data_IF_626016180049
#
_entry.id   IF_626016180049
#
_cell.length_a   1.000
_cell.length_b   1.000
_cell.length_c   1.000
_cell.angle_alpha   90.00
_cell.angle_beta   90.00
_cell.angle_gamma   90.00
#
_symmetry.space_group_name_H-M   'P 1'
#
loop_
_entity.id
_entity.type
_entity.pdbx_description
1 polymer ?
#
# COMPACT_ATOMS: atom_id res chain seq x y z
N UNK A 1 -43.62 15.67 35.57
CA UNK A 1 -43.87 15.59 34.58
C UNK A 1 -42.70 16.67 33.90
N UNK A 2 -41.81 16.43 33.95
CA UNK A 2 -40.05 16.72 33.11
C UNK A 2 -40.38 16.68 31.24
N UNK A 3 -40.06 17.27 30.72
CA UNK A 3 -40.02 17.44 29.15
C UNK A 3 -39.39 15.88 28.52
N UNK A 4 -39.59 15.89 27.27
CA UNK A 4 -39.30 14.89 26.49
C UNK A 4 -38.13 15.54 25.25
N UNK A 5 -36.84 14.47 25.74
CA UNK A 5 -35.28 14.85 25.15
C UNK A 5 -35.97 14.44 23.45
N UNK A 6 -36.68 14.95 22.93
CA UNK A 6 -36.45 14.69 21.41
C UNK A 6 -35.89 15.68 20.47
N UNK A 7 -34.74 15.90 20.13
CA UNK A 7 -34.34 16.48 18.91
C UNK A 7 -32.70 15.77 19.19
N UNK A 8 -31.91 15.29 17.98
CA UNK A 8 -31.25 14.96 17.24
C UNK A 8 -31.71 14.49 15.85
N UNK A 9 -32.46 14.65 15.17
CA UNK A 9 -32.77 14.03 14.31
C UNK A 9 -31.95 14.60 12.55
N UNK A 10 -30.97 13.93 12.33
CA UNK A 10 -30.41 13.74 11.14
C UNK A 10 -29.36 15.02 10.77
N UNK A 11 -28.56 15.75 10.78
CA UNK A 11 -27.49 16.27 10.26
C UNK A 11 -26.36 15.67 9.34
N UNK A 12 -27.21 14.66 8.79
CA UNK A 12 -25.96 14.37 7.16
C UNK A 12 -26.06 15.39 6.10
N UNK A 13 -25.68 16.59 6.47
CA UNK A 13 -24.97 17.66 5.87
C UNK A 13 -24.02 16.91 5.11
N UNK A 14 -23.71 16.55 4.04
CA UNK A 14 -22.89 15.50 2.81
C UNK A 14 -21.59 16.13 3.07
N UNK A 15 -20.57 15.30 3.73
CA UNK A 15 -19.68 15.13 3.74
C UNK A 15 -19.22 14.41 2.43
N UNK A 16 -18.29 15.05 1.73
CA UNK A 16 -17.73 14.79 0.80
C UNK A 16 -16.70 13.81 1.39
N UNK A 17 -16.81 12.59 2.02
CA UNK A 17 -16.12 12.09 2.48
C UNK A 17 -15.42 11.91 0.99
N UNK A 18 -14.00 12.02 0.48
CA UNK A 18 -12.78 11.67 -0.22
C UNK A 18 -12.81 10.45 0.10
N UNK A 19 -13.75 9.35 -0.28
CA UNK A 19 -13.11 7.65 -0.43
C UNK A 19 -11.62 7.62 -1.32
N UNK A 20 -10.79 7.91 -1.16
CA UNK A 20 -9.89 7.60 -1.74
C UNK A 20 -9.90 5.90 -2.14
N UNK A 21 -10.20 5.71 -3.53
CA UNK A 21 -10.57 4.31 -4.25
C UNK A 21 -9.07 3.62 -4.28
N UNK A 22 -8.97 2.61 -3.09
CA UNK A 22 -8.01 1.97 -3.82
C UNK A 22 -7.96 0.94 -4.90
N UNK A 23 -7.57 0.85 -5.82
CA UNK A 23 -7.68 0.71 -7.02
C UNK A 23 -6.74 -0.11 -7.44
N UNK A 24 -7.06 -1.63 -7.66
CA UNK A 24 -6.15 -2.77 -8.18
C UNK A 24 -6.90 -3.68 -8.99
N UNK A 25 -6.38 -3.97 -10.55
CA UNK A 25 -6.65 -5.48 -10.88
C UNK A 25 -5.84 -6.32 -10.88
N UNK A 26 -4.94 -6.26 -9.78
CA UNK A 26 -4.03 -7.16 -9.66
C UNK A 26 -4.21 -8.04 -8.67
N UNK A 27 -4.59 -9.63 -8.80
CA UNK A 27 -4.99 -10.72 -8.15
C UNK A 27 -3.99 -11.43 -7.49
N UNK A 28 -3.98 -11.71 -6.53
CA UNK A 28 -3.23 -12.63 -5.94
C UNK A 28 -3.53 -13.93 -5.27
N UNK A 29 -3.01 -14.84 -5.61
CA UNK A 29 -2.72 -16.61 -5.31
C UNK A 29 -3.47 -16.40 -4.02
N UNK A 30 -4.36 -18.08 -3.86
CA UNK A 30 -4.08 -18.71 -2.43
C UNK A 30 -3.69 -18.77 -1.83
N UNK A 31 -2.12 -18.83 -2.34
CA UNK A 31 -1.12 -19.33 -1.19
C UNK A 31 -0.93 -18.11 -0.10
N UNK A 32 -0.77 -17.07 -0.54
CA UNK A 32 -0.71 -15.86 0.00
C UNK A 32 -1.89 -15.23 0.65
N UNK A 33 -2.73 -15.68 0.98
CA UNK A 33 -3.79 -15.60 1.96
C UNK A 33 -3.16 -14.54 2.95
N UNK A 34 -1.91 -15.47 3.69
CA UNK A 34 -1.46 -14.72 4.77
C UNK A 34 -0.96 -13.30 5.13
N UNK A 35 -0.73 -13.04 3.46
CA UNK A 35 -0.19 -11.20 3.54
C UNK A 35 -1.51 -10.53 3.40
N UNK A 36 -2.82 -10.65 3.16
CA UNK A 36 -4.02 -9.77 3.82
C UNK A 36 -3.99 -9.36 5.06
N UNK A 37 -4.08 -8.25 5.21
CA UNK A 37 -4.73 -7.43 6.09
C UNK A 37 -5.83 -7.90 7.15
N UNK A 38 -5.88 -7.81 7.99
CA UNK A 38 -7.17 -7.62 9.56
C UNK A 38 -8.84 -7.30 8.86
N UNK A 39 -8.40 -6.05 7.80
CA UNK A 39 -9.57 -5.69 7.02
C UNK A 39 -9.90 -6.20 5.53
N UNK A 40 -9.02 -7.70 5.26
CA UNK A 40 -9.38 -8.55 4.03
C UNK A 40 -9.01 -7.92 2.92
N UNK A 41 -7.49 -6.76 2.90
CA UNK A 41 -7.55 -6.35 1.84
C UNK A 41 -5.86 -6.74 1.63
N UNK A 42 -5.52 -7.06 0.37
CA UNK A 42 -4.50 -7.12 -0.51
C UNK A 42 -3.15 -6.33 -0.44
N UNK A 43 -2.07 -6.77 -0.10
CA UNK A 43 -0.88 -5.92 -0.45
C UNK A 43 -0.81 -4.91 -1.49
N UNK A 44 -1.90 -5.56 -2.49
CA UNK A 44 -1.46 -4.55 -3.77
C UNK A 44 -2.80 -3.05 -3.42
N UNK A 45 -3.76 -3.32 -2.64
CA UNK A 45 -4.77 -2.81 -2.32
C UNK A 45 -4.06 -1.67 -1.32
N UNK A 46 -3.48 -1.67 -0.33
CA UNK A 46 -2.85 -0.93 0.69
C UNK A 46 -2.11 -0.63 0.76
N UNK A 47 -1.08 -0.57 -0.69
CA UNK A 47 -0.19 0.30 -1.40
C UNK A 47 -0.90 0.80 -2.42
N UNK A 48 -1.69 1.15 -3.06
CA UNK A 48 -2.99 1.85 -3.49
C UNK A 48 -3.12 3.03 -2.27
N UNK A 49 -3.68 2.28 -1.47
CA UNK A 49 -4.38 3.17 -0.35
C UNK A 49 -3.24 4.23 -0.23
N UNK A 50 -1.74 3.96 0.39
CA UNK A 50 -1.23 4.67 1.22
C UNK A 50 -0.31 5.61 -0.13
N UNK A 51 -0.16 5.01 -1.48
CA UNK A 51 0.24 6.03 -2.51
C UNK A 51 -0.69 7.17 -2.69
N UNK A 52 -1.82 7.25 -2.59
CA UNK A 52 -3.35 7.70 -2.93
C UNK A 52 -3.19 9.08 -2.26
N UNK A 53 -2.38 8.89 -1.00
CA UNK A 53 -2.65 9.53 -0.24
C UNK A 53 -1.34 11.40 -0.47
N UNK A 54 -0.91 10.95 -1.42
CA UNK A 54 0.27 11.53 -1.88
C UNK A 54 0.11 12.34 -3.38
N UNK A 55 -0.90 11.50 -4.31
CA UNK A 55 -1.26 11.32 -5.40
C UNK A 55 -2.74 11.95 -5.68
N UNK A 56 -3.29 11.67 -4.79
CA UNK A 56 -5.05 11.63 -5.05
C UNK A 56 -5.54 10.77 -5.47
N UNK A 57 -5.17 10.23 -6.67
CA UNK A 57 -5.49 8.38 -6.69
C UNK A 57 -3.94 7.79 -7.41
N UNK A 58 -4.20 6.48 -6.94
CA UNK A 58 -3.42 5.46 -7.64
C UNK A 58 -3.88 4.03 -7.99
N UNK A 59 -3.54 3.89 -8.83
CA UNK A 59 -4.10 2.18 -9.49
C UNK A 59 -3.08 1.35 -9.56
N UNK A 60 -2.86 0.18 -8.45
CA UNK A 60 -1.51 -0.90 -8.60
C UNK A 60 -2.26 -1.53 -9.62
N UNK A 61 -1.52 -1.49 -11.12
CA UNK A 61 -2.07 -2.36 -12.23
C UNK A 61 -0.99 -4.31 -12.17
N UNK A 62 -1.75 -5.07 -12.84
CA UNK A 62 -1.54 -6.72 -12.67
C UNK A 62 0.14 -6.18 -13.43
N UNK A 63 0.93 -7.62 -13.13
CA UNK A 63 1.82 -7.01 -13.33
C UNK A 63 2.22 -8.08 -14.46
N UNK A 64 2.71 -8.10 -15.85
CA UNK A 64 2.92 -8.64 -16.39
C UNK A 64 3.92 -10.25 -16.29
N UNK A 65 3.90 -11.24 -16.97
CA UNK A 65 4.94 -12.37 -16.76
C UNK A 65 6.64 -11.86 -16.55
N UNK A 66 6.78 -12.43 -15.47
CA UNK A 66 8.93 -11.99 -15.19
C UNK A 66 8.58 -10.43 -15.04
N UNK A 67 7.98 -9.91 -14.97
CA UNK A 67 8.11 -8.49 -14.05
C UNK A 67 7.97 -8.37 -12.48
N UNK A 68 8.25 -7.19 -12.40
CA UNK A 68 8.51 -6.14 -11.05
C UNK A 68 8.18 -4.69 -10.54
N UNK A 69 7.48 -4.69 -9.77
CA UNK A 69 6.74 -3.14 -9.88
C UNK A 69 8.59 -2.44 -9.28
N UNK A 70 8.08 -1.14 -9.85
CA UNK A 70 9.68 -0.08 -9.43
C UNK A 70 10.28 0.95 -8.93
N UNK A 71 10.93 1.51 -8.32
CA UNK A 71 10.78 2.77 -7.89
C UNK A 71 10.93 4.22 -8.61
N UNK A 72 11.08 5.04 -8.56
CA UNK A 72 10.97 6.27 -9.44
C UNK A 72 12.18 6.33 -10.40
N UNK A 73 11.70 6.93 -11.53
CA UNK A 73 12.87 6.01 -12.66
C UNK A 73 13.63 6.87 -13.00
N UNK A 74 13.80 8.11 -12.43
CA UNK A 74 14.53 9.31 -11.76
C UNK A 74 14.11 10.44 -10.75
N UNK A 75 15.35 10.83 -10.26
CA UNK A 75 14.85 11.72 -8.99
C UNK A 75 14.30 12.73 -8.87
N UNK A 76 13.48 13.26 -10.46
CA UNK A 76 12.67 14.23 -10.39
C UNK A 76 11.09 13.80 -9.70
N UNK A 77 11.34 12.45 -9.95
CA UNK A 77 9.79 12.02 -9.41
C UNK A 77 9.86 11.26 -8.52
N UNK A 78 11.14 11.17 -7.71
CA UNK A 78 11.19 10.65 -6.31
C UNK A 78 10.43 11.58 -5.30
N UNK A 79 9.53 11.14 -4.66
CA UNK A 79 8.92 11.77 -3.46
C UNK A 79 8.82 11.10 -2.51
N UNK A 80 8.20 11.56 -1.30
CA UNK A 80 8.26 10.69 0.00
C UNK A 80 7.33 9.02 -0.07
N UNK A 81 6.81 9.23 -0.92
CA UNK A 81 5.38 8.51 -0.64
C UNK A 81 6.20 7.08 -1.54
N UNK A 82 7.03 7.22 -2.71
CA UNK A 82 7.55 6.45 -3.38
C UNK A 82 8.99 5.67 -2.72
N UNK A 83 9.76 6.97 -2.50
CA UNK A 83 10.67 6.67 -1.55
C UNK A 83 10.31 6.41 0.05
N UNK A 84 9.75 5.37 0.31
CA UNK A 84 9.12 4.52 1.24
C UNK A 84 9.92 3.28 1.70
N UNK A 85 10.24 2.31 2.11
CA UNK A 85 10.35 1.46 2.60
C UNK A 85 8.96 0.41 2.80
N UNK A 86 7.96 1.36 3.28
CA UNK A 86 6.70 0.41 3.75
C UNK A 86 5.83 0.23 1.88
N UNK A 87 5.95 1.42 1.47
CA UNK A 87 5.31 1.59 -0.07
C UNK A 87 6.48 0.06 -0.81
N UNK A 88 7.50 0.55 -0.56
CA UNK A 88 8.44 -0.79 -1.51
C UNK A 88 8.18 -2.20 -0.81
N UNK A 89 7.63 -2.59 0.10
CA UNK A 89 7.77 -3.72 0.76
C UNK A 89 6.08 -4.10 0.55
N UNK A 90 5.16 -3.33 0.54
CA UNK A 90 3.56 -4.10 -0.30
C UNK A 90 3.64 -3.75 -1.41
N UNK A 91 4.58 -3.42 -2.08
CA UNK A 91 4.48 -3.64 -3.97
C UNK A 91 5.14 -5.14 -4.11
N UNK A 92 6.50 -4.79 -3.44
CA UNK A 92 6.93 -5.93 -3.47
C UNK A 92 6.54 -7.41 -2.94
N UNK A 93 5.63 -7.54 -2.19
CA UNK A 93 4.62 -8.40 -1.68
C UNK A 93 3.48 -8.90 -2.65
N UNK A 94 3.16 -7.13 -2.99
CA UNK A 94 1.50 -7.32 -4.26
C UNK A 94 2.69 -8.05 -5.65
N UNK A 95 3.96 -8.08 -5.67
CA UNK A 95 4.83 -8.64 -6.74
C UNK A 95 4.53 -10.24 -6.75
N UNK A 96 5.09 -10.71 -5.67
CA UNK A 96 5.21 -12.12 -5.12
C UNK A 96 3.65 -13.06 -4.79
N UNK A 97 2.80 -12.12 -4.37
CA UNK A 97 1.09 -12.56 -4.83
C UNK A 97 0.42 -12.67 -5.90
N UNK A 98 1.31 -11.98 -7.44
CA UNK A 98 0.70 -12.32 -8.07
C UNK A 98 1.25 -13.36 -8.81
N UNK A 99 2.51 -14.16 -8.30
CA UNK A 99 3.73 -15.08 -8.50
C UNK A 99 4.34 -14.04 -9.71
N UNK A 100 4.76 -12.98 -9.39
CA UNK A 100 5.79 -12.15 -10.31
C UNK A 100 7.52 -12.08 -9.07
N UNK A 101 8.19 -11.45 -10.21
CA UNK A 101 9.52 -11.37 -9.39
C UNK A 101 9.47 -9.81 -8.56
N UNK A 102 10.64 -9.92 -7.97
CA UNK A 102 10.91 -8.16 -6.89
C UNK A 102 12.10 -7.86 -7.20
N UNK A 103 11.71 -6.08 -7.74
CA UNK A 103 13.10 -5.94 -7.17
C UNK A 103 13.18 -5.48 -5.67
N UNK A 104 15.24 -5.28 -5.82
CA UNK A 104 15.72 -5.36 -4.22
C UNK A 104 16.03 -3.70 -4.25
N UNK A 105 15.51 -3.56 -2.57
CA UNK A 105 15.38 -2.40 -2.08
C UNK A 105 16.49 -1.32 -2.55
N UNK A 106 17.69 -1.84 -2.58
CA UNK A 106 18.59 -0.89 -3.17
C UNK A 106 18.49 -0.57 -4.72
N UNK A 107 18.03 -1.18 -6.00
CA UNK A 107 17.35 -0.41 -6.62
C UNK A 107 16.20 0.14 -6.72
N UNK A 108 15.05 -0.01 -6.00
CA UNK A 108 14.02 0.34 -5.81
C UNK A 108 14.81 2.26 -5.40
N UNK A 109 15.32 2.16 -4.23
CA UNK A 109 16.10 3.38 -3.79
C UNK A 109 16.79 4.35 -4.72
N UNK A 110 17.40 3.80 -5.48
CA UNK A 110 18.75 4.18 -6.37
C UNK A 110 18.34 5.65 -6.67
N UNK A 111 17.47 6.33 -7.12
CA UNK A 111 17.18 7.61 -7.25
C UNK A 111 16.00 8.24 -6.41
N UNK A 112 15.83 7.72 -5.03
CA UNK A 112 15.48 8.54 -3.62
C UNK A 112 16.45 9.21 -2.82
N UNK A 113 16.75 10.44 -3.28
CA UNK A 113 17.70 11.25 -2.30
C UNK A 113 17.46 11.11 -0.84
N UNK A 114 16.06 11.11 -0.25
CA UNK A 114 15.83 10.96 0.85
C UNK A 114 14.85 9.75 0.95
N UNK A 115 14.85 8.77 2.30
CA UNK A 115 14.10 7.77 2.44
C UNK A 115 13.57 7.88 3.55
N UNK A 116 12.13 7.78 3.82
CA UNK A 116 11.29 7.61 4.24
C UNK A 116 11.18 6.06 5.32
N UNK A 117 11.76 5.99 5.98
CA UNK A 117 12.62 4.57 6.85
C UNK A 117 11.63 4.11 8.14
N UNK A 118 11.07 3.25 8.35
CA UNK A 118 10.38 2.56 8.81
C UNK A 118 10.53 1.00 9.13
N UNK A 119 11.61 1.14 9.11
CA UNK A 119 12.72 -0.23 9.67
C UNK A 119 12.20 -1.78 9.25
N UNK A 120 11.97 -1.46 8.09
CA UNK A 120 11.63 -2.90 7.15
C UNK A 120 12.90 -3.24 5.79
N UNK A 121 14.20 -3.42 6.82
CA UNK A 121 15.36 -4.05 5.71
C UNK A 121 14.77 -5.91 5.77
N UNK A 122 14.63 -5.99 4.35
CA UNK A 122 14.47 -7.14 4.00
C UNK A 122 15.91 -6.58 3.32
N UNK A 123 17.04 -7.31 3.20
CA UNK A 123 18.57 -6.96 1.88
C UNK A 123 18.36 -8.75 1.05
N UNK A 124 17.16 -9.60 1.13
CA UNK A 124 17.24 -10.52 0.06
C UNK A 124 15.43 -11.01 0.15
N UNK A 125 14.86 -11.23 -1.17
CA UNK A 125 13.66 -11.55 -0.97
C UNK A 125 12.99 -12.61 0.04
N UNK A 126 13.78 -13.95 -0.13
CA UNK A 126 13.84 -15.18 0.89
C UNK A 126 13.87 -14.83 2.24
N UNK A 127 14.91 -13.70 2.68
CA UNK A 127 14.58 -13.53 4.26
C UNK A 127 13.58 -12.23 4.42
N UNK A 128 12.88 -12.14 3.98
CA UNK A 128 11.13 -11.43 4.41
C UNK A 128 10.71 -12.40 4.59
N UNK A 129 10.70 -12.23 6.14
CA UNK A 129 9.70 -12.49 7.49
C UNK A 129 8.67 -11.28 7.41
N UNK A 130 8.21 -11.12 6.79
CA UNK A 130 7.20 -10.38 6.27
C UNK A 130 6.49 -10.37 7.94
N UNK A 131 6.51 -9.90 8.87
CA UNK A 131 5.46 -9.97 10.12
C UNK A 131 4.12 -10.25 9.48
N UNK A 132 3.48 -11.14 9.46
CA UNK A 132 2.21 -11.54 10.00
C UNK A 132 2.01 -11.46 11.70
N UNK A 133 1.89 -10.10 11.35
CA UNK A 133 2.12 -9.33 12.68
C UNK A 133 1.44 -7.64 12.87
N UNK A 134 -0.07 -7.60 13.40
CA UNK A 134 -0.32 -5.97 12.90
C UNK A 134 0.44 -4.90 12.96
N UNK A 135 0.27 -4.43 11.57
CA UNK A 135 0.57 -3.10 11.71
C UNK A 135 -0.03 -2.05 12.69
N UNK A 136 0.72 -2.09 13.33
CA UNK A 136 0.66 -0.81 14.48
C UNK A 136 0.42 0.74 13.78
N UNK A 137 -0.20 0.86 13.07
CA UNK A 137 -0.43 2.40 12.87
C UNK A 137 0.38 3.13 13.88
#
# INVERSE_FOLDING_TARGET
>A
MLAGLLLVIFGFLGQNFFVASQTTNATCDAAHNWAFNSKKQSPCQVASALITVCTGSYEVVALPIDSHYAGPANVQDANPCWCNSVVYSLLAECGLCQDRTITMWSLWEINCPSVSDSSFHCLYPQDCTFPAGPIRM
#
